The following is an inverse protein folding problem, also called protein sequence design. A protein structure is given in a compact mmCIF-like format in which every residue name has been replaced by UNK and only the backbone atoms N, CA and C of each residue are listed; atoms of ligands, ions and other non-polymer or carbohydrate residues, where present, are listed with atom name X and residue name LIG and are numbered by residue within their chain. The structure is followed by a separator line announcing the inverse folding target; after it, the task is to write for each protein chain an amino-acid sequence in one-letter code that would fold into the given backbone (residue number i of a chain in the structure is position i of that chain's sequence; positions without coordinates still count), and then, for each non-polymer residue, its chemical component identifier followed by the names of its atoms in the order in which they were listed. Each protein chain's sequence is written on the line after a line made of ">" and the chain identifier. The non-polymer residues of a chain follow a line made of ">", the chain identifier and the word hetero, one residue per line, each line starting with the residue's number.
data_IF_513498556263
#
_entry.id   IF_513498556263
#
_cell.length_a   1.000
_cell.length_b   1.000
_cell.length_c   1.000
_cell.angle_alpha   90.00
_cell.angle_beta   90.00
_cell.angle_gamma   90.00
#
_symmetry.space_group_name_H-M   'P 1'
#
loop_
_entity.id
_entity.type
_entity.pdbx_description
1 polymer ?
#
# COMPACT_ATOMS: atom_id res chain seq x y z
N UNK A 1 -22.11 7.14 -3.46
CA UNK A 1 -20.57 6.72 -3.85
C UNK A 1 -19.94 5.85 -4.09
N UNK A 2 -19.55 5.30 -4.83
CA UNK A 2 -18.98 3.77 -5.28
C UNK A 2 -17.68 3.14 -4.38
N UNK A 3 -17.64 2.60 -3.68
CA UNK A 3 -16.66 1.27 -3.02
C UNK A 3 -16.07 1.96 -3.10
N UNK A 4 -14.37 2.31 -3.12
CA UNK A 4 -13.27 1.44 -4.04
C UNK A 4 -12.23 1.84 -2.77
N UNK A 5 -11.39 0.75 -3.06
CA UNK A 5 -10.31 0.50 -1.74
C UNK A 5 -8.79 0.23 -2.87
N UNK A 6 -7.83 0.61 -2.39
CA UNK A 6 -6.44 0.38 -2.63
C UNK A 6 -5.58 -0.20 -1.67
N UNK A 7 -5.39 -0.92 -1.75
CA UNK A 7 -4.88 -2.77 -0.58
C UNK A 7 -3.55 -2.93 -1.27
N UNK A 8 -2.49 -2.32 0.39
CA UNK A 8 -0.84 -2.22 0.07
C UNK A 8 -0.48 -2.89 0.99
N UNK A 9 0.67 -3.28 0.87
CA UNK A 9 1.71 -3.18 1.96
C UNK A 9 3.29 -2.82 1.86
N UNK A 10 3.70 -1.90 2.84
CA UNK A 10 4.76 -1.53 2.76
C UNK A 10 5.96 -2.07 2.57
N UNK A 11 6.34 -3.60 2.54
CA UNK A 11 6.96 -4.13 2.03
C UNK A 11 6.82 -4.45 1.13
N UNK A 12 5.55 -4.51 -0.13
CA UNK A 12 5.76 -4.72 -1.22
C UNK A 12 6.16 -3.46 -2.42
N UNK A 13 7.04 -4.04 -3.10
CA UNK A 13 7.48 -2.97 -4.49
C UNK A 13 6.82 -2.95 -5.86
N UNK A 14 5.61 -3.62 -5.59
CA UNK A 14 4.52 -3.32 -6.61
C UNK A 14 4.17 -2.32 -6.10
N UNK A 15 3.41 -2.58 -4.84
CA UNK A 15 2.47 -1.31 -4.50
C UNK A 15 3.21 0.00 -4.11
N UNK A 16 4.54 -0.15 -4.19
CA UNK A 16 4.78 1.08 -4.22
C UNK A 16 4.68 1.65 -5.64
N UNK A 17 5.22 1.08 -6.36
CA UNK A 17 4.98 1.93 -8.15
C UNK A 17 3.27 1.90 -8.21
N UNK A 18 2.51 1.03 -7.42
CA UNK A 18 1.04 1.54 -7.65
C UNK A 18 0.88 3.08 -7.10
N UNK A 19 1.36 2.37 -5.71
CA UNK A 19 0.67 4.29 -4.56
C UNK A 19 1.54 5.34 -5.57
N UNK A 20 2.31 5.59 -6.59
CA UNK A 20 3.20 6.97 -6.91
C UNK A 20 1.96 6.80 -8.39
N UNK A 21 1.28 5.98 -8.84
CA UNK A 21 -0.24 5.95 -9.83
C UNK A 21 -1.19 6.26 -9.55
N UNK A 22 -2.08 5.73 -8.33
CA UNK A 22 -3.13 5.38 -8.43
C UNK A 22 -3.73 6.93 -8.02
N UNK A 23 -3.53 8.07 -7.44
CA UNK A 23 -3.81 9.19 -6.94
C UNK A 23 -4.53 10.01 -8.59
N UNK A 24 -3.89 9.92 -9.48
CA UNK A 24 -3.75 9.99 -10.37
C UNK A 24 -4.97 9.72 -11.26
N UNK A 25 -4.48 7.97 -11.41
CA UNK A 25 -4.19 7.32 -12.50
C UNK A 25 -6.02 6.48 -12.25
N UNK A 26 -6.28 6.45 -11.46
CA UNK A 26 -7.69 5.77 -10.88
C UNK A 26 -8.72 7.06 -11.04
N UNK A 27 -8.62 8.04 -11.59
CA UNK A 27 -9.75 8.92 -11.69
C UNK A 27 -11.15 8.96 -11.32
N UNK A 28 -10.87 8.47 -9.41
CA UNK A 28 -11.81 8.78 -8.36
C UNK A 28 -11.13 8.20 -7.11
N UNK A 29 -11.50 8.78 -6.08
CA UNK A 29 -11.23 8.74 -4.59
C UNK A 29 -11.42 7.21 -4.50
N UNK A 30 -9.94 6.61 -3.61
CA UNK A 30 -10.16 5.29 -3.07
C UNK A 30 -9.55 5.21 -1.91
N UNK A 31 -10.15 4.28 -0.67
CA UNK A 31 -9.71 4.38 0.55
C UNK A 31 -8.40 3.39 0.15
N UNK A 32 -7.52 3.99 1.24
CA UNK A 32 -5.86 3.27 1.26
C UNK A 32 -6.38 2.57 2.61
N UNK A 33 -5.75 1.03 2.26
CA UNK A 33 -6.22 0.32 3.32
C UNK A 33 -4.74 -0.59 3.34
N UNK A 34 -3.83 -0.55 4.19
CA UNK A 34 -3.01 -1.32 4.76
C UNK A 34 -4.31 -2.79 5.40
N UNK A 35 -2.79 -3.67 4.56
CA UNK A 35 -2.90 -5.26 4.50
C UNK A 35 -1.96 -6.03 4.83
N UNK A 36 -1.89 -7.19 5.49
CA UNK A 36 -0.49 -7.67 5.26
C UNK A 36 -0.30 -9.00 4.51
N UNK A 37 0.29 -8.37 3.44
CA UNK A 37 0.95 -9.39 2.35
C UNK A 37 1.33 -10.59 2.74
N UNK A 38 1.73 -10.73 3.42
CA UNK A 38 2.65 -12.44 4.36
C UNK A 38 1.75 -13.33 4.74
N UNK A 39 -0.10 -12.76 4.73
CA UNK A 39 -0.70 -13.79 5.04
C UNK A 39 -1.61 -13.30 3.85
N UNK A 40 -1.65 -13.30 2.75
CA UNK A 40 -2.09 -13.74 1.52
C UNK A 40 -2.28 -14.97 0.37
N UNK A 41 -2.69 -15.41 0.06
CA UNK A 41 -2.58 -16.66 -0.69
C UNK A 41 -1.11 -16.83 -1.57
N UNK A 42 -1.00 -15.96 -2.18
CA UNK A 42 0.19 -16.01 -3.17
C UNK A 42 1.52 -15.25 -3.07
N UNK A 43 1.25 -15.64 -1.75
CA UNK A 43 3.04 -14.74 -1.63
C UNK A 43 4.10 -15.10 -2.03
N UNK A 44 4.28 -14.96 -3.18
CA UNK A 44 5.52 -15.80 -4.20
C UNK A 44 6.90 -15.07 -3.44
N UNK A 45 8.20 -15.98 -3.47
CA UNK A 45 9.14 -15.24 -3.03
C UNK A 45 9.73 -14.12 -4.60
N UNK A 46 10.05 -12.77 -3.94
CA UNK A 46 10.44 -11.82 -4.82
C UNK A 46 11.80 -12.19 -5.38
N UNK A 47 12.33 -12.87 -6.47
CA UNK A 47 13.68 -13.23 -7.24
C UNK A 47 14.24 -11.61 -7.96
N UNK A 48 15.14 -12.31 -8.69
CA UNK A 48 16.16 -10.89 -9.36
C UNK A 48 15.37 -10.65 -10.56
N UNK A 49 14.80 -11.39 -11.22
CA UNK A 49 13.86 -11.31 -12.37
C UNK A 49 12.72 -9.79 -12.11
N UNK A 50 11.91 -10.49 -11.19
CA UNK A 50 11.10 -9.43 -10.52
C UNK A 50 11.55 -8.32 -10.18
N UNK A 51 13.23 -8.02 -9.50
CA UNK A 51 13.93 -7.16 -9.12
C UNK A 51 14.16 -6.27 -10.28
N UNK A 52 14.53 -6.79 -11.26
CA UNK A 52 14.75 -5.97 -12.56
C UNK A 52 13.82 -4.95 -13.10
N UNK A 53 12.52 -6.02 -13.18
CA UNK A 53 11.03 -5.48 -13.81
C UNK A 53 10.54 -4.45 -13.00
N UNK A 54 10.79 -4.54 -11.95
CA UNK A 54 10.16 -3.22 -10.75
C UNK A 54 11.17 -1.79 -11.00
N UNK A 55 12.40 -2.10 -11.83
CA UNK A 55 13.36 -1.17 -11.86
C UNK A 55 13.41 -0.57 -13.28
N UNK A 56 13.10 -1.30 -14.28
CA UNK A 56 12.49 -0.93 -15.14
C UNK A 56 11.03 0.29 -14.64
N UNK A 57 9.80 -0.48 -14.43
CA UNK A 57 8.77 0.30 -14.36
C UNK A 57 8.81 1.63 -13.79
N UNK A 58 9.70 1.62 -12.50
CA UNK A 58 10.26 2.42 -12.18
C UNK A 58 10.56 3.56 -12.76
N UNK A 59 11.71 3.18 -13.62
CA UNK A 59 12.32 4.21 -14.94
C UNK A 59 11.15 4.77 -15.90
N UNK A 60 10.63 3.79 -16.20
CA UNK A 60 9.37 4.01 -17.15
C UNK A 60 7.90 5.29 -16.38
N UNK A 61 7.73 5.19 -15.19
CA UNK A 61 6.77 6.28 -14.58
C UNK A 61 8.07 7.67 -14.15
N UNK A 62 8.95 7.26 -14.43
CA UNK A 62 10.12 8.96 -14.02
C UNK A 62 10.68 8.87 -12.93
N UNK A 63 10.46 7.84 -12.13
CA UNK A 63 10.73 7.90 -10.80
C UNK A 63 12.46 7.66 -10.58
N UNK A 64 12.55 8.30 -9.55
CA UNK A 64 13.74 7.55 -8.55
C UNK A 64 14.28 6.01 -8.72
N UNK A 65 15.38 5.93 -9.20
CA UNK A 65 15.78 4.33 -9.24
C UNK A 65 16.22 3.61 -7.75
N UNK A 66 15.24 2.61 -8.22
CA UNK A 66 14.29 1.87 -7.13
C UNK A 66 16.44 1.43 -6.07
N UNK A 67 16.03 1.65 -4.80
CA UNK A 67 17.47 1.32 -4.06
C UNK A 67 16.72 -0.14 -3.09
N UNK A 68 17.42 -0.89 -3.39
CA UNK A 68 16.86 -2.47 -2.31
C UNK A 68 17.36 -2.42 -1.06
N UNK A 69 16.30 -2.15 0.31
CA UNK A 69 16.87 -2.24 1.42
C UNK A 69 17.86 -3.67 2.13
N UNK A 70 18.57 -3.58 2.39
CA UNK A 70 19.80 -4.29 2.84
C UNK A 70 18.99 -6.10 3.36
N UNK A 71 17.86 -5.73 3.97
CA UNK A 71 17.39 -6.99 4.47
C UNK A 71 16.01 -7.45 3.63
N UNK A 72 16.07 -6.76 2.47
CA UNK A 72 14.76 -7.11 1.19
C UNK A 72 14.55 -8.88 0.79
N UNK A 73 13.89 -9.48 0.89
CA UNK A 73 12.51 -8.74 2.07
C UNK A 73 12.34 -8.67 3.36
N UNK A 74 12.13 -7.50 3.65
CA UNK A 74 11.54 -7.05 5.41
C UNK A 74 10.23 -7.27 6.22
N UNK A 75 10.27 -7.21 7.17
CA UNK A 75 9.38 -7.66 7.78
C UNK A 75 8.45 -6.36 8.13
N UNK A 76 7.29 -5.76 7.32
CA UNK A 76 6.60 -4.94 7.36
C UNK A 76 5.52 -4.59 8.50
N UNK A 77 5.39 -5.83 9.23
CA UNK A 77 4.69 -5.84 10.37
C UNK A 77 4.31 -4.14 11.11
N UNK A 78 5.37 -3.97 11.71
CA UNK A 78 5.58 -2.31 12.55
C UNK A 78 5.07 -1.59 11.80
N UNK A 79 5.78 -0.94 10.37
CA UNK A 79 5.44 -0.17 9.49
C UNK A 79 3.38 -0.30 8.97
N UNK A 80 2.90 -1.35 8.77
CA UNK A 80 1.74 -1.58 8.94
C UNK A 80 1.06 -1.70 9.50
N UNK A 81 1.51 -1.87 10.85
CA UNK A 81 0.83 -0.88 12.17
C UNK A 81 0.51 0.60 12.21
N UNK A 82 1.86 1.31 11.93
CA UNK A 82 1.83 2.52 11.23
C UNK A 82 0.96 2.89 10.37
N UNK A 83 0.94 2.57 9.55
CA UNK A 83 0.04 2.76 8.18
C UNK A 83 -1.38 2.32 8.98
N UNK A 84 -2.30 1.91 9.71
CA UNK A 84 -2.62 1.37 10.47
C UNK A 84 -3.93 2.76 11.06
N UNK A 85 -2.31 2.90 11.88
CA UNK A 85 -3.22 4.20 12.95
C UNK A 85 -3.00 5.57 11.82
N UNK A 86 -2.45 6.07 11.11
CA UNK A 86 -2.11 7.02 9.84
C UNK A 86 -3.93 7.28 9.00
N UNK A 87 -4.29 5.62 9.41
CA UNK A 87 -5.49 5.69 8.26
C UNK A 87 -6.64 5.75 9.48
N UNK A 88 -6.54 5.70 10.51
CA UNK A 88 -7.35 6.18 11.82
C UNK A 88 -7.68 7.66 12.19
N UNK A 89 -6.89 8.68 11.82
CA UNK A 89 -6.58 9.55 12.36
C UNK A 89 -6.29 10.67 10.57
N UNK A 90 -6.70 10.07 9.59
CA UNK A 90 -6.86 10.39 8.07
C UNK A 90 -5.32 10.82 7.40
N UNK A 91 -4.57 10.07 7.81
CA UNK A 91 -2.94 10.15 7.35
C UNK A 91 -2.53 9.33 6.31
N UNK A 92 -3.47 8.47 6.16
CA UNK A 92 -3.31 7.13 5.21
C UNK A 92 -1.98 7.13 3.86
N UNK A 93 -2.76 8.17 2.97
CA UNK A 93 -1.62 8.61 1.67
C UNK A 93 -0.45 9.14 2.50
N UNK A 94 -0.71 10.24 2.76
CA UNK A 94 0.75 11.04 2.89
C UNK A 94 1.70 9.82 3.34
N UNK A 95 1.62 9.05 4.84
CA UNK A 95 1.96 7.94 5.20
C UNK A 95 2.76 6.94 4.36
N UNK A 96 1.75 6.17 3.61
CA UNK A 96 1.88 5.36 3.16
C UNK A 96 2.76 5.49 2.10
N UNK A 97 2.76 7.09 0.84
CA UNK A 97 4.11 7.57 -0.31
C UNK A 97 4.86 7.84 0.55
N UNK A 98 5.38 8.60 1.96
CA UNK A 98 6.60 8.82 2.31
C UNK A 98 7.46 7.12 2.80
N UNK A 99 6.41 6.28 3.06
CA UNK A 99 7.26 4.98 3.63
C UNK A 99 7.57 4.35 2.88
N UNK A 100 6.96 4.34 1.29
CA UNK A 100 7.23 3.63 0.38
C UNK A 100 8.61 4.44 -0.66
N UNK A 101 8.14 5.86 -0.46
CA UNK A 101 9.85 6.40 -0.60
C UNK A 101 10.97 6.22 0.30
N UNK A 102 10.61 6.29 1.52
CA UNK A 102 11.68 5.61 2.70
C UNK A 102 12.33 4.19 2.38
N UNK A 103 11.55 3.19 1.86
CA UNK A 103 11.61 1.73 1.50
C UNK A 103 12.89 2.02 0.09
N UNK A 104 12.00 2.11 -1.02
CA UNK A 104 12.11 1.83 -2.16
C UNK A 104 12.76 3.14 -2.82
N UNK A 105 12.90 4.29 -2.83
CA UNK A 105 13.74 5.37 -3.33
C UNK A 105 14.96 5.36 -2.18
N UNK A 106 14.81 5.28 -0.78
CA UNK A 106 15.77 5.34 0.28
C UNK A 106 16.64 4.72 0.35
N UNK A 107 16.36 2.99 0.25
CA UNK A 107 16.63 1.99 0.49
C UNK A 107 16.75 1.33 1.98
N UNK A 108 15.83 1.89 3.02
CA UNK A 108 15.98 2.14 4.24
C UNK A 108 14.77 0.69 4.56
N UNK A 109 14.97 0.29 5.59
CA UNK A 109 14.28 -1.36 6.18
C UNK A 109 13.90 -0.92 6.90
N UNK A 110 11.89 -0.58 6.77
CA UNK A 110 11.04 0.13 7.32
C UNK A 110 10.76 -1.49 8.62
N UNK A 111 11.41 -2.60 8.85
CA UNK A 111 11.53 -3.30 9.87
C UNK A 111 12.08 -2.49 11.27
N UNK A 112 13.11 -1.81 10.55
CA UNK A 112 13.75 -0.52 11.72
C UNK A 112 12.58 1.16 12.70
N UNK A 113 12.10 1.20 13.43
CA UNK A 113 11.41 2.00 14.07
C UNK A 113 12.12 3.20 13.59
N UNK A 114 13.22 3.65 13.18
CA UNK A 114 13.69 4.78 13.03
C UNK A 114 13.11 5.47 11.54
N UNK A 115 13.49 4.52 10.55
CA UNK A 115 12.71 4.90 9.32
C UNK A 115 11.22 4.80 9.23
N UNK A 116 10.96 4.85 9.93
CA UNK A 116 8.97 4.67 10.13
C UNK A 116 9.16 5.98 10.58
N UNK A 117 9.25 6.26 11.62
CA UNK A 117 9.46 7.73 12.56
C UNK A 117 9.74 8.56 11.54
N UNK A 118 10.51 8.69 10.57
CA UNK A 118 11.17 9.50 9.62
C UNK A 118 10.03 9.53 8.64
N UNK A 119 9.07 8.75 8.26
CA UNK A 119 7.95 8.61 7.32
C UNK A 119 7.02 9.42 7.98
N UNK A 120 6.84 9.13 9.16
CA UNK A 120 5.29 9.52 9.93
C UNK A 120 5.65 10.88 10.53
N UNK A 121 7.24 11.61 10.74
CA UNK A 121 7.46 12.57 10.66
C UNK A 121 6.98 13.76 9.39
N UNK A 122 7.23 13.40 8.41
CA UNK A 122 7.20 13.79 7.15
C UNK A 122 5.66 14.00 6.94
N UNK A 123 5.12 13.65 7.90
CA UNK A 123 3.47 13.47 7.17
C UNK A 123 2.63 14.31 9.15
N UNK A 124 3.46 14.79 9.75
CA UNK A 124 3.12 15.82 10.91
C UNK A 124 2.66 14.79 11.83
N UNK A 125 3.28 13.34 11.66
CA UNK A 125 2.57 12.41 12.77
C UNK A 125 3.81 12.55 14.03
N UNK A 126 3.14 13.08 15.31
CA UNK A 126 4.23 13.03 16.35
C UNK A 126 4.80 11.57 17.07
N UNK A 127 5.75 11.36 16.76
CA UNK A 127 6.57 10.20 16.83
C UNK A 127 6.10 9.62 18.06
N UNK A 128 6.27 9.95 20.11
CA UNK A 128 5.48 9.09 20.83
C UNK A 128 4.17 8.25 20.40
N UNK A 129 3.39 9.63 19.35
CA UNK A 129 2.05 9.36 19.46
C UNK A 129 2.13 7.84 18.61
N UNK A 130 2.77 7.69 17.31
CA UNK A 130 2.92 6.65 16.35
C UNK A 130 3.46 5.52 17.32
N UNK A 131 4.46 5.39 17.85
CA UNK A 131 5.28 4.59 18.77
C UNK A 131 4.28 3.74 19.69
N UNK A 132 3.11 4.77 20.15
CA UNK A 132 2.44 4.54 21.10
C UNK A 132 1.24 3.34 20.74
N UNK A 133 0.73 4.16 19.40
CA UNK A 133 -0.43 3.28 18.83
C UNK A 133 -0.22 2.16 17.93
N UNK A 134 1.12 1.85 17.32
CA UNK A 134 1.54 0.45 16.98
C UNK A 134 1.59 -0.20 17.90
N UNK A 135 1.76 -0.47 19.64
CA UNK A 135 1.55 -1.28 20.49
C UNK A 135 0.08 -1.53 20.98
N UNK A 136 -0.25 -0.65 20.27
CA UNK A 136 -1.79 -0.81 21.00
C UNK A 136 -2.21 -2.36 20.26
N UNK A 137 -2.92 -3.12 21.21
CA UNK A 137 -3.65 -4.56 20.35
C UNK A 137 -5.37 -4.13 19.53
N UNK A 138 -5.62 -2.75 19.98
CA UNK A 138 -6.77 -2.29 18.93
C UNK A 138 -6.20 -1.80 17.57
N UNK A 139 -4.95 -1.22 17.02
CA UNK A 139 -4.34 -1.54 16.12
C UNK A 139 -4.13 -2.94 15.14
N UNK A 140 -3.32 -3.77 16.16
CA UNK A 140 -2.85 -5.20 15.70
C UNK A 140 -3.97 -5.43 15.18
N UNK A 141 -4.97 -5.75 16.07
CA UNK A 141 -6.44 -6.31 15.68
C UNK A 141 -7.58 -5.62 14.74
N UNK A 142 -7.67 -4.72 14.32
CA UNK A 142 -7.96 -3.37 13.02
C UNK A 142 -6.98 -4.00 11.45
N UNK A 143 -5.63 -4.14 11.72
CA UNK A 143 -4.73 -4.66 11.07
C UNK A 143 -5.18 -6.09 10.13
N UNK A 144 -5.58 -6.10 11.49
CA UNK A 144 -5.75 -8.10 11.16
C UNK A 144 -7.17 -8.42 10.54
N UNK A 145 -7.99 -7.96 11.31
CA UNK A 145 -9.41 -7.56 10.69
C UNK A 145 -9.61 -6.83 9.30
N UNK A 146 -8.35 -6.17 8.67
CA UNK A 146 -8.58 -5.37 7.25
C UNK A 146 -7.94 -6.84 6.60
N UNK A 147 -7.21 -7.24 6.56
CA UNK A 147 -6.08 -8.28 5.95
C UNK A 147 -7.54 -9.87 5.77
N UNK A 148 -8.09 -9.79 6.53
CA UNK A 148 -9.18 -11.35 6.70
C UNK A 148 -10.32 -10.77 5.84
N UNK A 149 -10.99 -9.54 5.70
CA UNK A 149 -11.54 -8.80 4.59
C UNK A 149 -11.53 -8.68 3.29
N UNK A 150 -9.68 -8.16 3.27
CA UNK A 150 -9.50 -8.59 2.12
C UNK A 150 -9.01 -9.55 1.35
N UNK A 151 -9.08 -10.79 2.29
CA UNK A 151 -9.11 -11.85 1.44
C UNK A 151 -10.29 -12.28 1.05
N UNK A 152 -11.26 -11.88 2.10
CA UNK A 152 -12.94 -12.53 2.21
C UNK A 152 -13.42 -11.93 0.76
N UNK A 153 -12.81 -10.40 0.62
CA UNK A 153 -13.58 -10.01 -0.49
C UNK A 153 -12.98 -10.23 -1.78
N UNK A 154 -11.86 -11.08 -2.15
CA UNK A 154 -11.35 -12.16 -2.89
C UNK A 154 -9.73 -11.30 -3.06
N UNK A 155 -9.06 -10.56 -2.20
CA UNK A 155 -7.56 -9.31 -2.75
C UNK A 155 -6.82 -11.01 -2.62
N UNK A 156 -5.68 -11.07 -3.40
CA UNK A 156 -4.73 -12.67 -3.80
C UNK A 156 -3.66 -12.25 -3.49
N UNK A 157 -3.19 -11.21 -3.99
CA UNK A 157 -1.78 -10.07 -3.58
C UNK A 157 -1.84 -8.60 -3.62
N UNK A 158 -0.68 -8.17 -3.50
CA UNK A 158 -0.67 -6.44 -3.74
C UNK A 158 0.33 -5.99 -4.50
N UNK A 159 0.28 -5.19 -5.08
CA UNK A 159 -1.21 -3.95 -4.90
C UNK A 159 -2.57 -4.79 -5.49
N UNK A 160 -4.15 -4.57 -4.69
CA UNK A 160 -5.22 -4.48 -5.26
C UNK A 160 -5.76 -3.48 -5.44
N UNK A 161 -6.96 -3.09 -6.13
CA UNK A 161 -7.78 -2.14 -6.41
C UNK A 161 -9.08 -2.64 -6.21
N UNK A 162 -10.00 -2.75 -5.45
CA UNK A 162 -11.61 -3.26 -5.58
C UNK A 162 -12.48 -1.71 -5.73
N UNK A 163 -12.95 -2.27 -6.65
CA UNK A 163 -14.43 -1.38 -7.25
C UNK A 163 -15.67 -2.05 -6.81
N UNK A 164 -16.62 -1.78 -5.73
CA UNK A 164 -17.99 -1.73 -5.67
C UNK A 164 -17.29 -3.73 -5.41
N UNK A 165 -17.99 -5.01 -5.49
CA UNK A 165 -17.56 -6.03 -5.53
C UNK A 165 -16.57 -7.17 -6.37
N UNK A 166 -15.90 -5.93 -7.69
CA UNK A 166 -14.51 -6.56 -8.64
C UNK A 166 -12.97 -6.02 -7.73
N UNK A 167 -12.51 -7.04 -7.71
CA UNK A 167 -11.16 -6.85 -7.44
C UNK A 167 -10.31 -6.77 -8.80
N UNK A 168 -9.17 -5.44 -8.97
CA UNK A 168 -8.22 -5.74 -10.25
C UNK A 168 -6.72 -5.92 -9.39
N UNK A 169 -6.30 -6.79 -9.80
CA UNK A 169 -4.87 -7.22 -9.55
C UNK A 169 -3.98 -7.34 -10.90
N UNK A 170 -2.65 -7.45 -10.14
CA UNK A 170 -1.53 -7.00 -11.57
C UNK A 170 -0.94 -5.75 -11.75
N UNK A 171 -0.43 -6.12 -13.36
CA UNK A 171 0.15 -4.48 -14.22
C UNK A 171 -0.75 -3.56 -14.33
N UNK A 172 -1.77 -4.22 -14.97
CA UNK A 172 -3.60 -3.05 -15.33
C UNK A 172 -4.24 -2.86 -14.37
N UNK A 173 -4.34 -3.40 -13.04
CA UNK A 173 -4.82 -2.71 -11.98
C UNK A 173 -5.69 -1.41 -12.20
N UNK A 174 -4.32 -0.64 -12.02
CA UNK A 174 -5.32 0.86 -11.92
C UNK A 174 -5.96 1.32 -13.31
N UNK A 175 -5.75 0.74 -14.51
CA UNK A 175 -6.71 0.96 -15.72
C UNK A 175 -7.56 -0.17 -15.39
N UNK A 176 -8.08 -1.21 -15.24
CA UNK A 176 -8.91 -1.79 -15.01
C UNK A 176 -10.28 -1.22 -14.21
N UNK A 177 -9.77 -0.89 -12.88
CA UNK A 177 -10.33 -0.21 -12.14
C UNK A 177 -10.64 1.05 -12.16
N UNK A 178 -10.09 1.62 -13.07
CA UNK A 178 -10.54 2.84 -13.60
C UNK A 178 -11.86 3.01 -14.57
N UNK A 179 -11.86 1.78 -15.56
CA UNK A 179 -12.89 1.55 -16.39
C UNK A 179 -13.93 1.28 -15.51
N UNK A 180 -14.02 0.16 -14.89
CA UNK A 180 -15.29 -0.17 -13.53
C UNK A 180 -15.34 1.13 -12.72
N UNK A 181 -15.19 1.87 -12.51
CA UNK A 181 -15.03 3.00 -11.58
C UNK A 181 -16.18 4.09 -12.70
N UNK A 182 -15.80 4.29 -14.15
CA UNK A 182 -16.20 5.14 -14.91
C UNK A 182 -17.76 4.49 -15.64
N UNK A 183 -17.61 3.13 -15.95
CA UNK A 183 -18.91 2.42 -15.63
C UNK A 183 -19.79 1.93 -15.09
N UNK A 184 -19.84 2.39 -13.83
CA UNK A 184 -20.30 2.13 -12.67
C UNK A 184 -21.00 3.92 -11.93
N UNK A 185 -20.35 4.60 -12.03
CA UNK A 185 -20.62 6.08 -12.46
C UNK A 185 -21.74 6.54 -13.48
N UNK A 186 -21.80 5.77 -14.17
CA UNK A 186 -22.59 6.10 -15.72
C UNK A 186 -23.61 5.38 -15.33
N UNK A 187 -23.77 4.39 -14.53
CA UNK A 187 -25.31 3.54 -14.21
C UNK A 187 -25.81 4.61 -13.33
N UNK A 188 -25.04 4.41 -12.06
CA UNK A 188 -25.62 5.50 -11.06
C UNK A 188 -26.17 7.21 -11.54
N UNK A 189 -25.68 7.36 -13.16
CA UNK A 189 -26.63 8.92 -13.07
C UNK A 189 -27.63 8.41 -14.40
N UNK A 190 -28.23 7.22 -14.43
CA UNK A 190 -28.97 7.04 -15.61
C UNK A 190 -30.66 6.82 -14.51
#
# INVERSE_FOLDING_TARGET
>A
MIDSAFYFDLASPLAYLAAEQVLAGLGGPAAWQPILASRLPTAEPFGAAARQDVQRRAEQLGLQPVRWPAGFPFDSELAMRVATYAREIGRAVPFAQAAFRQAFAGGHDLSDPDFVLIAAAACEMHPRAVLAAAQRESIREQLRAATAAAIEAGVRAVPAIRVADSVFEGERAIEDARAALTAAAAVTRS
#
